data_IF_433006640468
#
_entry.id   IF_433006640468
#
_cell.length_a   1.000
_cell.length_b   1.000
_cell.length_c   1.000
_cell.angle_alpha   90.00
_cell.angle_beta   90.00
_cell.angle_gamma   90.00
#
_symmetry.space_group_name_H-M   'P 1'
#
loop_
_entity.id
_entity.type
_entity.pdbx_description
1 polymer ?
#
# COMPACT_ATOMS: atom_id res chain seq x y z
N UNK A 1 16.75 14.14 -14.64
CA UNK A 1 15.06 14.02 -14.36
C UNK A 1 14.59 14.65 -15.41
N UNK A 2 13.80 14.18 -16.02
CA UNK A 2 12.36 14.56 -17.08
C UNK A 2 11.64 15.13 -16.47
N UNK A 3 11.03 15.78 -17.78
CA UNK A 3 9.72 16.54 -17.04
C UNK A 3 8.63 15.86 -16.39
N UNK A 4 8.46 14.90 -16.69
CA UNK A 4 7.16 13.89 -16.09
C UNK A 4 8.07 13.93 -14.60
N UNK A 5 9.12 13.56 -13.97
CA UNK A 5 10.14 13.95 -13.01
C UNK A 5 10.13 14.96 -12.40
N UNK A 6 10.00 16.55 -12.71
CA UNK A 6 9.84 16.99 -11.97
C UNK A 6 8.29 17.92 -12.01
N UNK A 7 7.52 17.67 -12.41
CA UNK A 7 5.69 17.36 -11.98
C UNK A 7 5.28 16.81 -11.30
N UNK A 8 5.58 15.61 -11.37
CA UNK A 8 5.86 14.51 -10.01
C UNK A 8 6.03 14.94 -8.61
N UNK A 9 7.13 15.70 -8.88
CA UNK A 9 7.67 16.01 -7.56
C UNK A 9 7.03 17.45 -6.99
N UNK A 10 6.59 17.91 -8.46
CA UNK A 10 6.00 19.57 -7.56
C UNK A 10 4.26 18.74 -7.37
N UNK A 11 3.81 17.82 -7.59
CA UNK A 11 3.07 17.54 -6.85
C UNK A 11 2.98 16.86 -6.11
N UNK A 12 3.93 15.76 -5.65
CA UNK A 12 4.29 15.74 -3.74
C UNK A 12 4.50 16.79 -2.99
N UNK A 13 5.36 18.18 -3.38
CA UNK A 13 5.36 19.29 -2.45
C UNK A 13 3.54 19.55 -2.37
N UNK A 14 2.66 19.84 -3.10
CA UNK A 14 1.91 20.21 -2.98
C UNK A 14 0.83 19.53 -2.81
N UNK A 15 0.96 18.02 -1.93
CA UNK A 15 0.36 16.71 -1.60
C UNK A 15 0.66 17.51 0.23
N UNK A 16 2.04 17.77 0.42
CA UNK A 16 2.45 18.05 2.07
C UNK A 16 2.12 19.52 2.28
N UNK A 17 1.88 20.54 1.54
CA UNK A 17 1.31 21.63 2.24
C UNK A 17 0.20 21.87 2.47
N UNK A 18 -1.02 20.79 1.89
CA UNK A 18 -2.51 20.58 2.33
C UNK A 18 -2.69 20.00 3.58
N UNK A 19 -2.89 20.97 4.14
CA UNK A 19 -3.43 20.78 5.95
C UNK A 19 -4.88 20.37 5.95
N UNK A 20 -5.20 19.29 6.43
CA UNK A 20 -6.28 18.84 6.79
C UNK A 20 -6.96 17.84 5.91
N UNK A 21 -6.43 17.81 4.63
CA UNK A 21 -6.51 16.29 4.03
C UNK A 21 -6.55 15.24 4.50
N UNK A 22 -7.13 14.27 4.29
CA UNK A 22 -6.95 12.63 5.02
C UNK A 22 -7.42 12.73 6.44
N UNK A 23 -7.73 13.54 7.07
CA UNK A 23 -8.76 13.15 8.32
C UNK A 23 -8.80 12.06 8.61
N UNK A 24 -9.76 11.17 7.88
CA UNK A 24 -9.99 9.97 8.44
C UNK A 24 -8.52 8.73 8.22
N UNK A 25 -7.91 9.10 7.47
CA UNK A 25 -6.60 8.20 7.17
C UNK A 25 -5.83 8.46 8.42
N UNK A 26 -5.96 10.14 8.93
CA UNK A 26 -5.34 10.56 10.13
C UNK A 26 -5.39 9.85 11.45
N UNK A 27 -6.81 9.59 11.40
CA UNK A 27 -7.55 9.34 12.68
C UNK A 27 -7.19 7.67 12.94
N UNK A 28 -7.35 6.91 11.09
CA UNK A 28 -7.19 5.50 11.45
C UNK A 28 -5.55 4.78 11.34
N UNK A 29 -4.60 6.02 11.34
CA UNK A 29 -3.33 5.90 11.13
C UNK A 29 -3.07 6.24 12.91
N UNK A 30 -3.58 6.77 14.11
CA UNK A 30 -3.83 7.15 15.16
C UNK A 30 -4.37 5.75 15.71
N UNK A 31 -5.50 5.31 15.27
CA UNK A 31 -6.10 4.34 16.34
C UNK A 31 -5.11 2.47 16.17
N UNK A 32 -4.68 2.77 14.82
CA UNK A 32 -3.72 1.48 15.26
C UNK A 32 -1.87 1.88 15.49
N UNK A 33 -1.38 2.74 15.91
CA UNK A 33 -0.64 3.24 16.58
C UNK A 33 -1.34 3.13 18.18
N UNK A 34 -2.14 3.59 18.52
CA UNK A 34 -2.61 3.41 20.00
C UNK A 34 -3.40 1.86 20.69
N UNK A 35 -3.02 1.31 19.18
CA UNK A 35 -3.15 -0.24 19.51
C UNK A 35 -2.14 -1.02 18.54
N UNK A 36 -0.91 -1.17 19.19
CA UNK A 36 0.05 -2.03 17.93
C UNK A 36 -0.37 -3.40 17.68
N UNK A 37 -0.62 -4.31 18.85
CA UNK A 37 -0.38 -5.95 19.10
C UNK A 37 -1.61 -6.39 18.62
N UNK A 38 -1.88 -7.42 18.15
CA UNK A 38 -2.54 -7.98 17.29
C UNK A 38 -3.12 -9.41 17.79
N UNK A 39 -3.14 -9.48 19.13
CA UNK A 39 -3.73 -10.43 20.04
C UNK A 39 -4.66 -10.64 20.46
N UNK A 40 -5.34 -9.32 20.89
CA UNK A 40 -6.74 -8.94 21.50
C UNK A 40 -8.00 -8.95 20.27
N UNK A 41 -8.77 -9.83 20.33
CA UNK A 41 -10.15 -9.94 19.60
C UNK A 41 -10.87 -8.40 19.51
N UNK A 42 -10.73 -7.58 19.96
CA UNK A 42 -11.70 -6.43 20.03
C UNK A 42 -10.48 -4.98 19.75
N UNK A 43 -9.06 -5.22 19.95
CA UNK A 43 -8.55 -4.36 19.06
C UNK A 43 -8.11 -4.98 17.72
N UNK A 44 -8.28 -6.33 17.25
CA UNK A 44 -8.35 -6.42 15.80
C UNK A 44 -9.75 -6.14 15.33
N UNK A 45 -10.76 -6.31 16.11
CA UNK A 45 -11.69 -5.76 15.59
C UNK A 45 -12.17 -4.20 14.98
N UNK A 46 -11.92 -3.22 15.85
CA UNK A 46 -11.26 -2.44 16.18
C UNK A 46 -10.91 -1.72 14.66
N UNK A 47 -9.31 -2.39 14.40
CA UNK A 47 -8.74 -2.27 13.15
C UNK A 47 -9.45 -2.53 11.96
N UNK A 48 -10.29 -3.42 11.88
CA UNK A 48 -10.64 -3.66 10.86
C UNK A 48 -11.47 -2.94 10.43
N UNK A 49 -12.61 -2.32 11.46
CA UNK A 49 -13.96 -1.30 11.68
C UNK A 49 -12.89 0.14 11.09
N UNK A 50 -12.05 0.20 11.80
CA UNK A 50 -11.14 1.89 10.57
C UNK A 50 -10.74 1.60 9.63
N UNK A 51 -9.99 0.73 9.20
CA UNK A 51 -9.64 0.23 8.08
C UNK A 51 -10.40 0.53 7.02
N UNK A 52 -11.98 -0.20 7.01
CA UNK A 52 -12.85 -0.58 6.67
C UNK A 52 -12.39 -0.83 5.18
N UNK A 53 -11.80 -2.24 5.14
CA UNK A 53 -11.57 -2.32 3.49
C UNK A 53 -12.64 -2.86 2.63
N UNK A 54 -13.05 -2.42 1.53
CA UNK A 54 -13.55 -3.05 0.63
C UNK A 54 -14.06 -5.02 0.23
N UNK A 55 -12.54 -5.45 0.74
CA UNK A 55 -12.22 -7.02 0.23
C UNK A 55 -12.82 -7.74 1.41
N UNK A 56 -13.42 -7.21 2.67
CA UNK A 56 -13.41 -7.68 4.11
C UNK A 56 -14.66 -7.25 4.79
N UNK A 57 -15.91 -6.63 3.82
CA UNK A 57 -16.69 -5.50 4.14
C UNK A 57 -17.96 -6.79 4.87
N UNK A 58 -18.14 -7.85 4.85
CA UNK A 58 -19.25 -8.99 5.23
C UNK A 58 -18.78 -9.33 6.47
N UNK A 59 -19.55 -9.20 7.49
CA UNK A 59 -19.69 -9.34 8.97
C UNK A 59 -18.64 -10.93 8.99
N UNK A 60 -19.22 -11.66 8.71
CA UNK A 60 -18.82 -13.26 8.69
C UNK A 60 -17.57 -13.45 8.14
N UNK A 61 -17.22 -12.53 6.92
CA UNK A 61 -15.61 -12.49 6.52
C UNK A 61 -14.85 -11.57 7.61
N UNK A 62 -15.34 -10.28 7.91
CA UNK A 62 -14.33 -9.69 9.67
C UNK A 62 -14.62 -10.46 10.54
N UNK A 63 -15.43 -11.76 10.99
CA UNK A 63 -15.01 -12.43 12.37
C UNK A 63 -14.19 -13.72 11.64
N UNK A 64 -14.00 -14.51 10.64
CA UNK A 64 -13.01 -14.83 10.27
C UNK A 64 -11.47 -14.09 9.97
N UNK A 65 -11.59 -13.02 9.42
CA UNK A 65 -10.31 -12.48 9.30
C UNK A 65 -9.76 -11.77 10.72
N UNK A 66 -10.68 -11.40 11.41
CA UNK A 66 -9.91 -11.31 13.06
C UNK A 66 -9.58 -12.60 13.50
N UNK A 67 -9.83 -13.66 13.52
CA UNK A 67 -9.34 -14.98 13.75
C UNK A 67 -8.10 -14.74 13.07
N UNK A 68 -8.13 -15.07 11.76
CA UNK A 68 -6.46 -15.27 10.75
C UNK A 68 -5.91 -14.36 11.57
N UNK A 69 -5.79 -13.04 11.53
CA UNK A 69 -5.17 -12.31 11.93
C UNK A 69 -4.01 -12.34 13.29
N UNK A 70 -5.19 -12.88 14.40
CA UNK A 70 -4.77 -13.10 15.74
C UNK A 70 -3.64 -14.71 15.34
N UNK A 71 -4.08 -16.01 14.51
CA UNK A 71 -3.61 -16.80 14.47
C UNK A 71 -2.21 -16.75 13.86
N UNK A 72 -2.41 -15.75 12.72
CA UNK A 72 -0.68 -15.80 11.99
C UNK A 72 0.19 -14.83 12.83
N UNK A 73 -0.31 -14.56 14.31
CA UNK A 73 0.83 -13.90 15.17
C UNK A 73 1.78 -12.77 14.36
N UNK A 74 1.20 -11.60 13.48
CA UNK A 74 2.46 -10.95 12.55
C UNK A 74 2.91 -10.12 13.21
N UNK A 75 2.85 -10.02 14.94
CA UNK A 75 3.13 -8.77 15.62
C UNK A 75 4.80 -8.60 15.77
N UNK A 76 5.63 -9.74 15.62
CA UNK A 76 7.24 -10.50 15.86
C UNK A 76 7.64 -9.98 14.09
N UNK A 77 6.91 -9.92 13.54
CA UNK A 77 7.25 -9.68 11.65
C UNK A 77 6.79 -7.77 11.09
N UNK A 78 5.95 -7.28 12.09
CA UNK A 78 6.04 -5.72 12.23
C UNK A 78 7.29 -5.15 12.76
N UNK A 79 7.50 -5.76 14.08
CA UNK A 79 8.42 -4.88 14.93
C UNK A 79 9.76 -5.25 14.04
N UNK A 80 9.76 -6.14 13.37
CA UNK A 80 11.14 -6.63 12.77
C UNK A 80 11.04 -5.93 11.06
N UNK A 81 10.29 -5.50 11.15
CA UNK A 81 9.60 -4.73 9.59
C UNK A 81 9.68 -5.79 8.36
N UNK A 82 9.61 -7.15 8.97
CA UNK A 82 9.55 -8.27 7.82
C UNK A 82 8.18 -8.30 6.61
N UNK A 83 8.55 -8.26 5.42
CA UNK A 83 7.80 -8.08 4.78
C UNK A 83 6.78 -9.67 4.55
N UNK A 84 7.05 -10.57 5.64
CA UNK A 84 6.18 -11.58 6.08
C UNK A 84 5.04 -11.58 6.65
N UNK A 85 4.62 -10.26 7.09
CA UNK A 85 3.80 -9.87 7.78
C UNK A 85 2.57 -9.93 6.69
N UNK A 86 2.67 -9.16 5.45
CA UNK A 86 1.80 -8.92 4.04
C UNK A 86 1.55 -10.28 4.19
N UNK A 87 2.27 -11.11 3.37
CA UNK A 87 2.16 -12.09 3.09
C UNK A 87 1.43 -13.57 3.71
N UNK A 88 1.47 -13.71 4.74
CA UNK A 88 0.69 -14.33 5.77
C UNK A 88 -0.47 -13.71 6.05
N UNK A 89 -0.95 -12.25 6.17
CA UNK A 89 -2.18 -12.17 6.21
C UNK A 89 -2.88 -12.11 4.79
N UNK A 90 -2.16 -12.09 3.28
CA UNK A 90 -2.95 -11.94 2.62
C UNK A 90 -3.83 -13.36 1.89
N UNK A 91 -3.04 -14.60 2.68
CA UNK A 91 -3.29 -15.90 2.13
C UNK A 91 -4.43 -15.95 2.86
N UNK A 92 -5.52 -16.08 2.84
CA UNK A 92 -7.02 -15.79 3.33
C UNK A 92 -7.97 -17.00 2.88
N UNK A 93 -8.15 -17.79 3.71
CA UNK A 93 -9.31 -18.69 3.44
C UNK A 93 -10.80 -18.44 4.17
N UNK A 94 -11.80 -18.71 3.44
CA UNK A 94 -13.31 -17.93 3.66
C UNK A 94 -14.64 -18.89 3.05
N UNK A 95 -14.35 -19.45 3.78
CA UNK A 95 -16.31 -20.46 3.59
C UNK A 95 -15.63 -21.27 2.23
N UNK A 96 -14.72 -22.09 2.20
CA UNK A 96 -13.82 -23.00 1.64
C UNK A 96 -13.27 -22.33 0.57
N UNK A 97 -13.08 -21.06 0.12
CA UNK A 97 -12.25 -20.83 -0.93
C UNK A 97 -11.15 -20.50 -0.56
N UNK A 98 -10.25 -20.45 -1.40
CA UNK A 98 -8.75 -19.35 -0.97
C UNK A 98 -8.73 -18.46 -1.67
N UNK A 99 -8.73 -17.02 -0.72
CA UNK A 99 -8.04 -15.99 -1.31
C UNK A 99 -6.55 -15.08 -1.14
N UNK A 100 -6.13 -14.54 -2.65
CA UNK A 100 -5.30 -13.97 -2.26
C UNK A 100 -5.59 -11.87 -1.96
N UNK A 101 -5.29 -11.81 -0.60
CA UNK A 101 -6.04 -10.30 -0.35
C UNK A 101 -5.02 -9.19 0.02
N UNK A 102 -3.96 -9.35 -1.22
CA UNK A 102 -3.09 -8.57 -0.82
C UNK A 102 -3.31 -6.92 -0.61
N UNK A 103 -4.50 -6.73 -1.55
CA UNK A 103 -4.50 -4.74 -1.12
C UNK A 103 -5.20 -4.71 0.40
N UNK A 104 -5.68 -5.74 0.53
CA UNK A 104 -6.16 -5.44 2.37
C UNK A 104 -4.95 -5.88 3.37
N UNK A 105 -4.39 -6.91 3.02
CA UNK A 105 -3.27 -7.31 3.55
C UNK A 105 -2.04 -6.00 3.97
N UNK A 106 -1.71 -5.84 2.61
CA UNK A 106 -0.82 -4.48 2.44
C UNK A 106 -0.85 -3.39 3.07
N UNK A 107 -2.61 -2.77 2.85
CA UNK A 107 -2.77 -1.40 3.87
C UNK A 107 -3.11 -1.95 4.91
N UNK A 108 -3.40 -2.85 5.78
CA UNK A 108 -3.39 -3.46 7.42
C UNK A 108 -1.78 -3.26 7.34
N UNK A 109 -1.13 -4.16 7.32
CA UNK A 109 0.24 -3.59 7.47
C UNK A 109 1.12 -2.44 7.31
N UNK A 110 0.49 -1.44 5.98
CA UNK A 110 0.90 -0.46 6.01
C UNK A 110 0.05 0.58 6.99
N UNK A 111 -1.11 0.32 7.41
CA UNK A 111 -1.51 1.39 8.77
C UNK A 111 -0.88 1.20 9.82
N UNK A 112 -0.22 0.24 10.28
CA UNK A 112 0.78 -0.34 11.27
C UNK A 112 2.32 0.64 11.18
N UNK A 113 2.44 0.34 9.84
CA UNK A 113 4.03 1.00 10.11
C UNK A 113 4.38 1.41 8.71
N UNK A 114 3.36 3.17 8.28
CA UNK A 114 3.35 3.63 6.70
C UNK A 114 4.76 3.99 6.00
N UNK A 115 6.06 3.60 6.85
CA UNK A 115 7.14 3.81 6.13
C UNK A 115 7.70 2.83 5.20
N UNK A 116 7.03 1.50 5.77
CA UNK A 116 7.74 0.19 5.85
C UNK A 116 6.98 -0.89 4.92
N UNK A 117 5.93 -0.10 4.85
CA UNK A 117 4.93 -1.39 4.46
C UNK A 117 3.85 -1.19 3.04
N UNK A 118 4.04 -1.02 1.24
CA UNK A 118 3.99 -0.13 0.90
C UNK A 118 2.32 -0.59 0.25
N UNK A 119 1.56 0.19 0.16
CA UNK A 119 -0.12 -0.29 0.09
C UNK A 119 0.10 -0.59 -1.90
N UNK A 120 -0.78 -2.09 -1.54
CA UNK A 120 -1.00 -2.36 -2.89
C UNK A 120 -2.03 -2.25 -3.41
N UNK A 121 -1.75 -1.86 -4.73
CA UNK A 121 -3.42 -1.45 -5.62
C UNK A 121 -3.30 -1.79 -6.95
N UNK A 122 -4.53 -2.78 -7.06
CA UNK A 122 -4.49 -3.24 -8.28
C UNK A 122 -4.58 -1.85 -9.91
N UNK A 123 -4.79 -0.93 -9.63
CA UNK A 123 -5.71 0.06 -10.48
C UNK A 123 -4.45 0.38 -11.56
N UNK A 124 -3.20 0.50 -10.53
CA UNK A 124 -1.79 1.43 -11.38
C UNK A 124 -0.60 0.19 -11.85
N UNK A 125 -0.81 -1.27 -11.66
CA UNK A 125 0.00 -2.46 -11.76
C UNK A 125 0.48 -2.44 -13.46
N UNK A 126 -0.72 -1.86 -14.18
CA UNK A 126 0.02 -1.86 -14.95
C UNK A 126 0.90 -1.04 -15.14
N UNK A 127 0.92 0.46 -15.22
CA UNK A 127 2.02 1.46 -14.84
C UNK A 127 3.31 0.36 -14.31
N UNK A 128 3.30 0.51 -13.44
CA UNK A 128 4.29 -0.41 -12.64
C UNK A 128 5.21 -1.29 -13.04
N UNK A 129 4.12 -2.34 -13.84
CA UNK A 129 5.07 -3.12 -14.81
C UNK A 129 6.02 -2.73 -16.06
N UNK A 130 4.71 -1.56 -16.53
CA UNK A 130 5.73 -1.11 -17.90
C UNK A 130 6.96 -0.20 -17.37
N UNK A 131 6.91 0.67 -16.36
CA UNK A 131 8.43 0.87 -15.10
C UNK A 131 8.98 -0.06 -15.15
N UNK A 132 8.98 -1.23 -14.51
CA UNK A 132 9.75 -1.86 -14.55
C UNK A 132 10.77 -2.89 -15.30
N UNK A 133 9.81 -3.01 -16.46
CA UNK A 133 10.42 -3.54 -18.15
C UNK A 133 10.90 -2.42 -18.17
N UNK A 134 10.84 -1.18 -18.55
CA UNK A 134 11.68 -0.07 -18.87
C UNK A 134 13.16 -0.27 -18.08
N UNK A 135 12.94 -0.10 -16.87
CA UNK A 135 14.23 0.03 -16.01
C UNK A 135 15.14 -1.62 -15.91
N UNK A 136 14.53 -2.85 -16.76
CA UNK A 136 15.20 -3.54 -16.21
C UNK A 136 14.92 -4.72 -15.01
N UNK A 137 14.23 -4.15 -14.05
CA UNK A 137 14.15 -4.81 -12.87
C UNK A 137 12.68 -6.08 -12.72
N UNK A 138 12.40 -6.19 -13.69
CA UNK A 138 10.84 -7.64 -13.69
C UNK A 138 12.23 -8.57 -14.32
N UNK A 139 12.33 -9.36 -14.05
CA UNK A 139 12.73 -10.91 -14.40
C UNK A 139 11.38 -11.57 -14.99
N UNK A 140 11.94 -12.87 -15.66
CA UNK A 140 11.18 -13.32 -16.95
C UNK A 140 10.19 -13.86 -15.78
N UNK A 141 10.32 -14.50 -14.82
CA UNK A 141 9.41 -15.25 -13.88
C UNK A 141 8.80 -14.53 -12.91
N UNK A 142 8.91 -13.10 -13.08
CA UNK A 142 8.75 -12.19 -11.29
C UNK A 142 7.59 -11.77 -11.81
N UNK A 143 6.37 -11.61 -11.07
CA UNK A 143 5.18 -10.81 -10.60
C UNK A 143 5.00 -10.38 -9.55
N UNK A 144 4.67 -9.05 -10.17
CA UNK A 144 3.72 -8.07 -8.87
C UNK A 144 3.09 -8.18 -7.91
N UNK A 145 2.46 -9.56 -8.76
CA UNK A 145 1.65 -10.53 -7.29
C UNK A 145 2.89 -11.15 -6.02
N UNK A 146 4.05 -11.04 -6.36
CA UNK A 146 4.92 -10.67 -5.38
C UNK A 146 4.89 -9.86 -4.33
N UNK A 147 4.53 -9.39 -3.23
CA UNK A 147 4.74 -7.95 -2.68
C UNK A 147 6.15 -7.82 -2.86
N UNK A 148 7.16 -9.01 -2.55
CA UNK A 148 8.46 -7.86 -2.44
C UNK A 148 9.01 -7.62 -3.65
N UNK A 149 8.62 -8.11 -4.71
CA UNK A 149 8.49 -7.57 -6.12
C UNK A 149 7.84 -6.00 -6.72
N UNK A 150 6.98 -6.04 -5.82
CA UNK A 150 6.21 -4.86 -5.78
C UNK A 150 6.99 -3.89 -5.45
N UNK A 151 7.32 -3.94 -4.24
CA UNK A 151 8.09 -3.23 -3.12
C UNK A 151 9.49 -2.59 -4.08
N UNK A 152 9.95 -3.30 -4.26
CA UNK A 152 11.36 -3.27 -5.14
C UNK A 152 11.26 -2.25 -6.20
N UNK A 153 10.28 -2.29 -6.78
CA UNK A 153 10.07 -1.59 -8.13
C UNK A 153 8.75 -0.55 -7.45
N UNK A 154 8.91 -0.18 -6.63
CA UNK A 154 8.02 0.92 -5.63
C UNK A 154 9.48 1.32 -4.74
N UNK A 155 10.06 0.96 -4.44
CA UNK A 155 11.41 1.78 -3.80
C UNK A 155 12.42 2.27 -4.84
N UNK A 156 12.66 1.47 -6.26
CA UNK A 156 13.03 2.30 -7.10
C UNK A 156 12.16 3.52 -7.94
N UNK A 157 11.05 3.45 -7.94
CA UNK A 157 10.54 4.44 -8.11
C UNK A 157 10.84 5.59 -7.43
N UNK A 158 10.36 5.33 -6.32
CA UNK A 158 10.41 6.58 -5.26
C UNK A 158 11.76 7.11 -5.38
N UNK A 159 12.93 6.40 -5.37
CA UNK A 159 14.18 6.64 -5.52
C UNK A 159 14.49 7.22 -6.63
N UNK A 160 14.63 6.81 -7.57
CA UNK A 160 14.86 7.98 -8.99
C UNK A 160 14.07 9.25 -9.08
N UNK A 161 13.24 9.34 -8.69
CA UNK A 161 12.18 10.83 -8.03
C UNK A 161 12.18 11.51 -7.42
N UNK A 162 13.22 10.75 -6.41
CA UNK A 162 13.20 11.38 -5.29
C UNK A 162 12.45 12.15 -4.58
N UNK A 163 11.31 10.93 -4.06
CA UNK A 163 9.99 11.17 -3.35
C UNK A 163 10.46 10.46 -1.94
N UNK A 164 11.20 9.65 -1.64
CA UNK A 164 11.51 8.91 -0.82
C UNK A 164 12.13 9.63 0.23
N UNK A 165 12.36 10.96 -0.20
CA UNK A 165 13.08 12.08 0.97
C UNK A 165 12.04 12.84 1.29
N UNK A 166 10.77 12.84 0.63
CA UNK A 166 9.80 13.79 1.12
C UNK A 166 8.48 13.18 1.62
N UNK A 167 7.90 11.40 0.96
CA UNK A 167 6.96 10.91 1.28
C UNK A 167 7.25 9.57 2.16
N UNK A 168 6.57 8.88 2.93
CA UNK A 168 6.61 7.77 2.84
C UNK A 168 5.53 7.08 1.90
N UNK A 169 5.17 5.57 2.05
CA UNK A 169 4.43 4.54 1.17
C UNK A 169 2.59 4.96 1.26
N UNK A 170 2.70 5.29 2.62
CA UNK A 170 1.04 5.89 2.61
C UNK A 170 0.79 6.84 1.85
N UNK A 171 1.72 7.92 1.88
CA UNK A 171 1.84 9.58 0.87
C UNK A 171 2.05 9.30 -0.34
N UNK A 172 2.27 7.96 -0.37
CA UNK A 172 3.10 7.91 -1.95
C UNK A 172 1.57 7.25 -3.03
N UNK A 173 0.85 6.44 -2.01
CA UNK A 173 -0.43 6.18 -2.39
C UNK A 173 -1.59 7.01 -2.43
N UNK A 174 -1.46 7.96 -1.59
CA UNK A 174 -2.16 9.53 -1.97
C UNK A 174 -1.83 10.34 -3.00
N UNK A 175 -0.80 10.25 -2.81
CA UNK A 175 -0.10 10.96 -4.42
C UNK A 175 -0.40 10.79 -5.88
N UNK A 176 -0.38 9.14 -5.81
CA UNK A 176 -0.82 8.33 -6.96
C UNK A 176 -2.44 8.33 -7.25
N UNK A 177 -3.17 8.43 -6.11
CA UNK A 177 -5.12 8.37 -5.84
C UNK A 177 -4.86 9.96 -6.69
N UNK A 178 -4.56 10.94 -6.03
CA UNK A 178 -4.66 11.91 -6.56
C UNK A 178 -4.66 12.47 -7.96
N UNK A 179 -3.33 11.95 -8.41
CA UNK A 179 -2.40 12.97 -9.23
C UNK A 179 -2.07 12.11 -10.55
N UNK A 180 -2.08 10.74 -9.98
CA UNK A 180 -1.42 10.03 -11.69
C UNK A 180 -2.11 10.03 -12.63
N UNK A 181 -3.43 10.00 -12.40
CA UNK A 181 -3.92 9.59 -14.01
C UNK A 181 -3.75 11.22 -14.39
N UNK A 182 -3.60 12.31 -13.40
CA UNK A 182 -3.66 13.55 -14.57
C UNK A 182 -1.83 14.12 -14.37
N UNK A 183 -0.73 13.20 -14.01
CA UNK A 183 0.08 13.44 -14.97
C UNK A 183 0.17 12.33 -15.80
N UNK A 184 -0.23 10.81 -16.29
CA UNK A 184 -0.39 10.60 -17.42
C UNK A 184 -1.09 10.87 -18.42
N UNK A 185 -1.76 12.20 -18.10
CA UNK A 185 -2.85 12.66 -19.17
C UNK A 185 -1.91 13.97 -19.47
N UNK A 186 -1.27 14.77 -19.02
CA UNK A 186 -0.55 15.48 -19.21
C UNK A 186 0.78 15.38 -19.72
N UNK A 187 1.23 14.11 -19.64
CA UNK A 187 2.39 13.63 -20.30
C UNK A 187 1.95 12.85 -22.27
N UNK A 188 1.13 12.61 -22.22
CA UNK A 188 0.27 11.91 -23.40
C UNK A 188 0.02 12.54 -24.39
N UNK A 189 -0.23 13.97 -23.53
CA UNK A 189 -0.52 15.15 -24.48
C UNK A 189 0.58 16.29 -25.49
N UNK A 190 1.61 16.10 -24.31
CA UNK A 190 2.94 16.57 -25.21
C UNK A 190 4.14 15.93 -25.80
N UNK A 191 3.46 13.84 -25.88
CA UNK A 191 3.93 13.22 -26.54
C UNK A 191 3.51 13.04 -28.55
N UNK A 192 2.82 14.00 -28.27
CA UNK A 192 1.57 14.34 -29.52
C UNK A 192 1.47 15.41 -29.65
N UNK A 193 3.06 16.52 -29.69
CA UNK A 193 2.46 17.67 -29.88
C UNK A 193 4.01 18.16 -31.10
#
# INVERSE_FOLDING_TARGET
>A
MGLFGERLLAYAYRLKERRGFFLSDVKRLACFANNPRNQEVEAVKLKLSVLNHKQINDLACQQEMTNHIITQNIDEDLDGNALTAVTKLAKFQFKGNEYHLLAFASAYCNSHKPSVFPIYDVKHLGLMKQYMSHYALLGSEESLEDYSVFKRGLDHFMNHYRLDELLNYYEVKKLSWLYLDKLLAEEACELNQ
#
